data_IF_895971302951
#
_entry.id   IF_895971302951
#
_cell.length_a   1.000
_cell.length_b   1.000
_cell.length_c   1.000
_cell.angle_alpha   90.00
_cell.angle_beta   90.00
_cell.angle_gamma   90.00
#
_symmetry.space_group_name_H-M   'P 1'
#
loop_
_entity.id
_entity.type
_entity.pdbx_description
1 polymer ?
#
# COMPACT_ATOMS: atom_id res chain seq x y z
N UNK A 1 -5.32 46.18 36.75
CA UNK A 1 -4.93 44.82 37.18
C UNK A 1 -5.92 43.77 37.04
N UNK A 2 -6.51 43.51 35.60
CA UNK A 2 -7.24 42.70 35.15
C UNK A 2 -6.62 41.99 33.70
N UNK A 3 -5.76 41.66 33.25
CA UNK A 3 -5.02 40.61 32.43
C UNK A 3 -4.83 39.68 33.14
N UNK A 4 -3.78 39.41 34.15
CA UNK A 4 -3.27 38.10 35.00
C UNK A 4 -4.14 37.05 34.59
N UNK A 5 -5.55 37.00 34.92
CA UNK A 5 -6.28 35.87 35.13
C UNK A 5 -6.72 35.23 33.15
N UNK A 6 -6.92 36.28 32.52
CA UNK A 6 -7.06 36.29 30.97
C UNK A 6 -5.91 35.23 30.56
N UNK A 7 -4.64 35.97 30.54
CA UNK A 7 -3.33 35.33 30.66
C UNK A 7 -3.39 34.16 31.21
N UNK A 8 -3.55 33.63 32.44
CA UNK A 8 -3.61 32.47 32.84
C UNK A 8 -4.16 31.30 31.97
N UNK A 9 -5.54 31.81 32.28
CA UNK A 9 -6.86 30.88 31.21
C UNK A 9 -6.00 30.56 29.20
N UNK A 10 -5.20 31.61 29.07
CA UNK A 10 -4.93 31.23 27.81
C UNK A 10 -3.89 30.15 27.64
N UNK A 11 -2.75 30.26 28.82
CA UNK A 11 -1.83 29.57 29.20
C UNK A 11 -2.59 28.03 29.58
N UNK A 12 -3.20 27.85 30.10
CA UNK A 12 -4.25 26.58 30.51
C UNK A 12 -4.39 26.14 29.31
N UNK A 13 -4.86 26.64 28.55
CA UNK A 13 -5.48 26.13 27.20
C UNK A 13 -4.46 25.66 25.88
N UNK A 14 -3.68 26.26 25.61
CA UNK A 14 -2.72 26.47 25.11
C UNK A 14 -1.94 24.76 25.56
N UNK A 15 -1.45 24.80 26.83
CA UNK A 15 -0.97 23.53 27.82
C UNK A 15 -1.86 22.25 27.29
N UNK A 16 -2.94 22.29 27.09
CA UNK A 16 -4.29 21.21 27.28
C UNK A 16 -4.32 21.02 25.33
N UNK A 17 -4.44 22.32 24.86
CA UNK A 17 -3.99 21.88 22.73
C UNK A 17 -2.74 21.29 22.73
N UNK A 18 -1.32 21.79 23.20
CA UNK A 18 -0.47 21.16 22.82
C UNK A 18 0.05 20.13 23.51
N UNK A 19 -0.87 19.36 24.17
CA UNK A 19 -0.70 17.79 25.28
C UNK A 19 -1.57 17.15 24.42
N UNK A 20 -3.14 17.56 23.84
CA UNK A 20 -3.68 16.76 22.82
C UNK A 20 -3.14 16.69 21.62
N UNK A 21 -2.89 17.24 21.15
CA UNK A 21 -1.90 17.37 19.64
C UNK A 21 -0.82 16.49 19.53
N UNK A 22 0.07 17.08 21.20
CA UNK A 22 1.17 15.68 20.76
C UNK A 22 1.02 14.42 21.10
N UNK A 23 -0.42 13.89 21.69
CA UNK A 23 -0.86 12.58 22.14
C UNK A 23 -1.33 12.33 21.02
N UNK A 24 -2.00 12.98 20.37
CA UNK A 24 -2.52 12.56 18.72
C UNK A 24 -1.91 12.34 17.69
N UNK A 25 -1.04 13.24 17.39
CA UNK A 25 0.12 13.25 16.45
C UNK A 25 1.83 12.82 17.22
N UNK A 26 1.92 12.08 17.58
CA UNK A 26 3.56 11.87 18.10
C UNK A 26 4.15 12.29 17.17
N UNK A 27 5.56 13.28 16.95
CA UNK A 27 6.54 13.81 16.24
C UNK A 27 7.18 12.44 16.21
N UNK A 28 6.73 12.05 15.59
CA UNK A 28 7.65 10.42 14.89
C UNK A 28 8.51 11.26 14.03
N UNK A 29 10.09 11.18 14.59
CA UNK A 29 11.06 11.38 13.12
C UNK A 29 10.77 10.91 11.93
N UNK A 30 10.99 11.66 11.33
CA UNK A 30 10.94 10.87 9.44
C UNK A 30 11.75 9.10 9.59
N UNK A 31 11.03 8.29 9.28
CA UNK A 31 11.16 6.86 9.20
C UNK A 31 12.34 7.25 8.95
N UNK A 32 13.88 6.58 9.10
CA UNK A 32 14.75 6.71 8.46
C UNK A 32 14.74 6.33 6.94
N UNK A 33 14.87 7.29 6.39
CA UNK A 33 15.05 7.23 4.76
C UNK A 33 14.27 5.96 4.39
N UNK A 34 13.34 5.50 3.95
CA UNK A 34 12.49 4.52 3.40
C UNK A 34 13.56 3.36 2.77
N UNK A 35 14.08 2.68 3.47
CA UNK A 35 15.47 2.47 2.60
C UNK A 35 15.78 1.67 1.70
N UNK A 36 16.28 2.23 0.30
CA UNK A 36 15.85 1.76 -0.64
C UNK A 36 15.00 1.09 -0.97
N UNK A 37 14.35 0.93 -0.59
CA UNK A 37 13.35 -0.24 -1.35
C UNK A 37 12.15 0.53 -2.04
N UNK A 38 12.28 -0.60 -3.20
CA UNK A 38 11.27 0.12 -3.88
C UNK A 38 10.00 -0.04 -3.51
N UNK A 39 8.97 0.43 -4.02
CA UNK A 39 7.58 0.48 -3.44
C UNK A 39 6.64 -1.28 -3.83
N UNK A 40 7.67 -1.40 -4.80
CA UNK A 40 7.26 -3.04 -5.33
C UNK A 40 8.12 -3.87 -4.55
N UNK A 41 9.25 -3.48 -3.52
CA UNK A 41 9.14 -5.13 -2.97
C UNK A 41 10.74 -5.18 -3.10
N UNK A 42 11.83 -5.58 -2.51
CA UNK A 42 13.08 -6.37 -2.59
C UNK A 42 13.03 -7.52 -3.46
N UNK A 43 12.28 -8.46 -3.38
CA UNK A 43 12.10 -9.68 -4.29
C UNK A 43 11.92 -8.92 -5.39
N UNK A 44 10.70 -8.50 -5.89
CA UNK A 44 10.52 -8.13 -7.40
C UNK A 44 11.42 -7.33 -7.65
N UNK A 45 12.14 -6.88 -7.16
CA UNK A 45 13.61 -5.62 -7.56
C UNK A 45 14.27 -6.58 -8.37
N UNK A 46 14.68 -7.86 -7.34
CA UNK A 46 16.06 -8.76 -7.26
C UNK A 46 15.79 -9.43 -8.63
N UNK A 47 14.16 -9.78 -9.24
CA UNK A 47 13.55 -10.59 -9.94
C UNK A 47 13.70 -9.85 -11.40
N UNK A 48 13.89 -8.17 -11.25
CA UNK A 48 13.83 -7.42 -12.47
C UNK A 48 15.44 -7.27 -13.19
N UNK A 49 16.12 -7.05 -11.59
CA UNK A 49 17.49 -7.15 -11.87
C UNK A 49 18.24 -7.93 -13.10
N UNK A 50 17.52 -9.26 -12.24
CA UNK A 50 17.94 -10.84 -12.82
C UNK A 50 16.99 -10.92 -14.64
N UNK A 51 15.99 -10.54 -14.81
CA UNK A 51 15.57 -10.60 -15.90
C UNK A 51 16.16 -9.60 -17.12
N UNK A 52 16.57 -8.03 -16.26
CA UNK A 52 17.72 -7.42 -17.73
C UNK A 52 18.62 -7.49 -17.29
N UNK A 53 19.38 -8.42 -16.31
CA UNK A 53 20.91 -8.90 -16.98
C UNK A 53 21.28 -10.04 -17.92
N UNK A 54 20.11 -11.04 -17.90
CA UNK A 54 19.87 -11.70 -18.76
C UNK A 54 19.50 -11.62 -20.04
N UNK A 55 18.66 -10.29 -20.34
CA UNK A 55 18.11 -9.58 -21.87
C UNK A 55 19.67 -9.19 -22.19
N UNK A 56 20.34 -8.58 -21.53
CA UNK A 56 21.49 -7.68 -21.75
C UNK A 56 22.28 -8.90 -22.20
N UNK A 57 22.66 -10.08 -21.74
CA UNK A 57 23.39 -10.93 -21.65
C UNK A 57 23.30 -11.89 -23.20
N UNK A 58 21.54 -12.22 -23.30
CA UNK A 58 21.27 -12.87 -24.22
C UNK A 58 21.53 -12.04 -25.61
N UNK A 59 21.09 -10.23 -25.52
CA UNK A 59 21.65 -9.28 -26.69
C UNK A 59 23.13 -9.01 -27.14
N UNK A 60 23.82 -9.46 -26.28
CA UNK A 60 25.59 -9.11 -26.34
C UNK A 60 25.82 -10.42 -27.25
N UNK A 61 25.75 -11.40 -26.72
CA UNK A 61 25.93 -13.01 -26.78
C UNK A 61 25.54 -13.57 -28.34
N UNK A 62 24.14 -13.27 -28.40
CA UNK A 62 23.40 -13.94 -29.08
C UNK A 62 23.27 -15.30 -29.15
N UNK A 63 23.36 -16.20 -28.30
CA UNK A 63 23.16 -17.66 -28.16
C UNK A 63 22.19 -18.11 -27.74
N UNK A 64 21.66 -19.33 -28.05
CA UNK A 64 19.91 -19.80 -27.89
C UNK A 64 20.01 -20.06 -26.19
N UNK A 65 21.39 -20.60 -25.38
CA UNK A 65 21.22 -20.63 -24.49
C UNK A 65 21.03 -19.65 -23.94
N UNK A 66 21.25 -18.67 -24.16
CA UNK A 66 21.52 -16.98 -22.82
C UNK A 66 19.78 -16.69 -23.58
N UNK A 67 19.29 -16.88 -24.40
CA UNK A 67 17.93 -16.67 -24.43
C UNK A 67 17.16 -17.32 -23.86
N UNK A 68 17.39 -18.88 -23.82
CA UNK A 68 16.80 -20.33 -22.87
C UNK A 68 16.71 -19.30 -21.07
N UNK A 69 18.11 -19.00 -20.82
CA UNK A 69 18.24 -18.06 -19.75
C UNK A 69 17.17 -16.82 -19.64
N UNK A 70 16.89 -15.92 -20.14
CA UNK A 70 16.35 -14.90 -20.49
C UNK A 70 14.64 -14.96 -20.34
N UNK A 71 14.21 -15.79 -20.85
CA UNK A 71 12.65 -16.53 -20.84
C UNK A 71 12.36 -17.22 -19.50
N UNK A 72 13.43 -17.83 -19.53
CA UNK A 72 13.75 -19.13 -17.72
C UNK A 72 13.39 -17.78 -16.51
N UNK A 73 14.31 -16.53 -16.74
CA UNK A 73 13.89 -15.48 -15.99
C UNK A 73 12.54 -14.31 -16.34
N UNK A 74 12.34 -14.24 -17.00
CA UNK A 74 10.93 -13.49 -17.34
C UNK A 74 10.03 -14.36 -17.28
N UNK A 75 9.65 -15.49 -17.40
CA UNK A 75 8.53 -16.01 -16.76
C UNK A 75 8.86 -16.28 -15.14
N UNK A 76 10.05 -16.67 -14.68
CA UNK A 76 9.72 -16.06 -12.94
C UNK A 76 9.42 -15.44 -12.80
N UNK A 77 9.91 -14.03 -13.36
CA UNK A 77 9.03 -12.39 -12.70
C UNK A 77 7.84 -12.34 -13.14
N UNK A 78 7.00 -12.79 -13.99
CA UNK A 78 5.70 -12.69 -14.30
C UNK A 78 4.53 -13.58 -13.49
N UNK A 79 5.38 -14.78 -12.51
CA UNK A 79 4.97 -15.63 -11.62
C UNK A 79 4.75 -14.99 -10.52
N UNK A 80 5.68 -13.76 -10.58
CA UNK A 80 6.35 -13.21 -9.27
C UNK A 80 4.94 -12.05 -8.99
N UNK A 81 5.07 -11.09 -10.40
CA UNK A 81 3.48 -10.45 -10.32
C UNK A 81 2.71 -10.75 -9.90
N UNK A 82 2.28 -11.95 -10.23
CA UNK A 82 1.10 -12.82 -9.98
C UNK A 82 0.59 -13.10 -8.94
N UNK A 83 1.53 -13.58 -8.28
CA UNK A 83 1.58 -13.67 -6.71
C UNK A 83 1.40 -12.85 -5.80
N UNK A 84 2.04 -11.89 -5.83
CA UNK A 84 1.91 -10.52 -5.31
C UNK A 84 0.60 -9.82 -5.10
N UNK A 85 -0.21 -9.71 -6.79
CA UNK A 85 -1.29 -9.39 -6.91
C UNK A 85 -2.17 -10.41 -6.28
N UNK A 86 -2.02 -11.46 -6.01
CA UNK A 86 -2.80 -12.70 -5.50
C UNK A 86 -3.12 -12.01 -3.67
N UNK A 87 -1.76 -12.09 -3.65
CA UNK A 87 -1.63 -11.43 -1.74
C UNK A 87 -2.41 -10.31 -1.38
N UNK A 88 -2.03 -9.67 -2.25
CA UNK A 88 -2.79 -8.03 -2.28
C UNK A 88 -4.17 -8.44 -2.02
N UNK A 89 -4.98 -8.49 -2.76
CA UNK A 89 -6.02 -8.90 -2.95
C UNK A 89 -6.57 -9.82 -1.82
N UNK A 90 -5.75 -10.74 -1.87
CA UNK A 90 -6.38 -11.17 0.19
C UNK A 90 -6.41 -10.76 1.13
N UNK A 91 -4.78 -9.59 0.63
CA UNK A 91 -5.17 -9.20 2.18
C UNK A 91 -6.00 -7.46 1.86
N UNK A 92 -6.30 -7.27 0.86
CA UNK A 92 -7.80 -6.47 0.75
C UNK A 92 -8.64 -6.82 1.26
N UNK A 93 -9.36 -8.25 0.90
CA UNK A 93 -10.47 -8.87 1.46
C UNK A 93 -10.16 -9.31 3.09
N UNK A 94 -9.25 -9.48 3.60
CA UNK A 94 -9.56 -10.26 4.68
C UNK A 94 -9.30 -9.02 5.61
N UNK A 95 -8.73 -7.28 5.42
CA UNK A 95 -8.43 -6.14 5.99
C UNK A 95 -9.36 -5.57 5.80
N UNK A 96 -10.70 -6.00 5.03
CA UNK A 96 -11.80 -5.00 4.97
C UNK A 96 -12.68 -5.06 6.34
N UNK A 97 -12.61 -4.54 6.65
CA UNK A 97 -13.27 -3.96 8.10
C UNK A 97 -14.31 -3.56 7.44
N UNK A 98 -15.39 -3.98 7.84
CA UNK A 98 -16.74 -3.43 7.42
C UNK A 98 -17.15 -2.29 8.09
N UNK A 99 -16.62 -1.49 8.70
CA UNK A 99 -16.63 -0.26 9.25
C UNK A 99 -16.61 1.62 8.63
N UNK A 100 -17.38 0.94 7.52
CA UNK A 100 -18.38 2.24 6.86
C UNK A 100 -19.36 1.81 7.77
N UNK A 101 -19.92 2.02 9.69
CA UNK A 101 -21.15 2.29 9.79
C UNK A 101 -22.05 3.10 8.80
N UNK A 102 -22.70 3.12 8.16
CA UNK A 102 -23.71 4.05 7.31
C UNK A 102 -23.25 5.32 8.37
N UNK A 103 -23.19 6.55 7.85
CA UNK A 103 -23.23 7.70 8.17
C UNK A 103 -25.05 7.42 8.70
N UNK A 104 -25.29 8.62 10.04
CA UNK A 104 -26.98 8.46 10.38
C UNK A 104 -28.04 9.07 9.54
N UNK A 105 -27.49 9.02 8.29
CA UNK A 105 -28.44 9.31 7.03
C UNK A 105 -28.72 7.94 6.85
N UNK A 106 -30.07 7.15 6.82
CA UNK A 106 -30.40 5.61 6.88
C UNK A 106 -30.34 5.57 5.23
N UNK A 107 -29.46 5.07 4.44
CA UNK A 107 -30.50 4.89 3.11
C UNK A 107 -29.98 2.96 3.22
N UNK A 108 -31.04 2.26 3.59
CA UNK A 108 -31.57 1.09 3.87
C UNK A 108 -31.48 0.10 2.53
N UNK A 109 -30.50 0.44 1.79
CA UNK A 109 -30.22 -0.67 0.55
C UNK A 109 -29.72 -2.25 0.85
N UNK A 110 -31.33 -2.83 1.27
CA UNK A 110 -30.96 -4.51 1.55
C UNK A 110 -30.89 -5.04 0.20
N UNK A 111 -29.09 -5.35 0.00
CA UNK A 111 -29.49 -6.83 -1.15
C UNK A 111 -29.34 -7.84 -0.42
N UNK A 112 -31.29 -8.23 -1.12
CA UNK A 112 -31.61 -9.63 -0.85
C UNK A 112 -31.54 -10.19 -2.04
N UNK A 113 -30.93 -11.32 -2.04
CA UNK A 113 -30.84 -12.47 -3.55
C UNK A 113 -31.14 -11.77 -5.11
N UNK A 114 -30.74 -12.48 -5.92
CA UNK A 114 -30.94 -13.75 -6.49
C UNK A 114 -29.85 -14.18 -7.84
N UNK A 115 -29.71 -14.90 -8.10
CA UNK A 115 -29.27 -16.03 -9.19
C UNK A 115 -29.04 -14.83 -10.69
N UNK A 116 -27.59 -15.76 -10.70
CA UNK A 116 -27.43 -15.35 -12.70
C UNK A 116 -28.28 -15.41 -13.30
N UNK A 117 -28.43 -14.79 -14.19
CA UNK A 117 -28.56 -14.45 -15.67
C UNK A 117 -27.45 -13.55 -16.71
N UNK A 118 -26.75 -13.88 -17.24
CA UNK A 118 -25.98 -13.24 -18.23
C UNK A 118 -27.08 -13.10 -19.69
N UNK A 119 -27.73 -12.68 -20.48
CA UNK A 119 -28.41 -13.05 -21.16
C UNK A 119 -27.46 -11.33 -22.51
N UNK A 120 -26.86 -12.15 -23.28
CA UNK A 120 -26.41 -11.85 -24.51
C UNK A 120 -27.29 -11.35 -25.48
N UNK A 121 -26.88 -10.04 -25.61
CA UNK A 121 -28.04 -9.74 -26.93
C UNK A 121 -27.76 -10.64 -28.47
#
# INVERSE_FOLDING_TARGET
>A
MGTTLIDAQVDQLTESLLSSYHTSCPETLPRDSPGKQPWWGADLERKRGKVRKALNRAMNTCTDEAWDAYYAAKSSYKKCIRMIALEKLQWAIHSFHPSKAPGADGDLHYYSGVGRRWRHV
#
